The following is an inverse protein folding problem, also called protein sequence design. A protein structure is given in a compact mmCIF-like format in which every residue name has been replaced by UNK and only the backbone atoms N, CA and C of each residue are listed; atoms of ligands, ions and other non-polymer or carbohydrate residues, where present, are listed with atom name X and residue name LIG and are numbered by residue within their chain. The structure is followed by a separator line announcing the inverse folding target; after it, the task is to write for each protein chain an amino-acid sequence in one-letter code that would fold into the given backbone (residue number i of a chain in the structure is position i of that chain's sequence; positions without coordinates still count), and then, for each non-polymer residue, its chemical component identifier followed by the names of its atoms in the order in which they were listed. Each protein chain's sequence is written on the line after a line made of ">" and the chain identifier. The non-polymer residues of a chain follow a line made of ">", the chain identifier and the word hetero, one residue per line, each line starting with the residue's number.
data_IF_072624124780
#
_entry.id   IF_072624124780
#
_cell.length_a   1.000
_cell.length_b   1.000
_cell.length_c   1.000
_cell.angle_alpha   90.00
_cell.angle_beta   90.00
_cell.angle_gamma   90.00
#
_symmetry.space_group_name_H-M   'P 1'
#
loop_
_entity.id
_entity.type
_entity.pdbx_description
1 polymer ?
#
# COMPACT_ATOMS: atom_id res chain seq x y z
N UNK A 1 -22.46 -3.48 -10.16
CA UNK A 1 -21.09 -3.99 -9.46
C UNK A 1 -21.53 -5.87 -9.50
N UNK A 2 -22.59 -6.10 -8.94
CA UNK A 2 -22.94 -7.39 -8.77
C UNK A 2 -22.72 -7.95 -10.06
N UNK A 3 -22.90 -7.99 -11.41
CA UNK A 3 -22.88 -8.23 -12.90
C UNK A 3 -21.40 -8.64 -12.95
N UNK A 4 -20.27 -7.33 -12.59
CA UNK A 4 -19.19 -7.54 -12.69
C UNK A 4 -18.63 -8.86 -11.89
N UNK A 5 -18.84 -8.77 -10.66
CA UNK A 5 -18.35 -10.33 -9.89
C UNK A 5 -19.07 -11.13 -10.71
N UNK A 6 -20.12 -11.23 -11.47
CA UNK A 6 -20.72 -12.72 -11.35
C UNK A 6 -19.91 -13.04 -12.63
N UNK A 7 -19.20 -12.59 -13.30
CA UNK A 7 -18.55 -12.97 -14.60
C UNK A 7 -17.33 -13.62 -14.17
N UNK A 8 -16.95 -13.85 -12.76
CA UNK A 8 -16.01 -14.49 -12.38
C UNK A 8 -16.27 -16.25 -11.93
N UNK A 9 -15.97 -17.18 -11.94
CA UNK A 9 -16.42 -18.12 -11.40
C UNK A 9 -15.25 -18.58 -10.69
N UNK A 10 -15.92 -18.44 -9.17
CA UNK A 10 -15.67 -19.08 -7.95
C UNK A 10 -16.27 -19.51 -6.61
N UNK A 11 -15.95 -20.38 -6.15
CA UNK A 11 -17.00 -21.25 -4.86
C UNK A 11 -17.26 -19.77 -4.15
N UNK A 12 -18.96 -20.21 -3.83
CA UNK A 12 -19.51 -18.87 -3.11
C UNK A 12 -19.01 -18.44 -1.63
N UNK A 13 -18.75 -19.36 -0.82
CA UNK A 13 -17.90 -18.75 0.15
C UNK A 13 -16.83 -18.66 0.14
N UNK A 14 -15.50 -18.37 -0.62
CA UNK A 14 -14.46 -17.80 -1.40
C UNK A 14 -15.04 -15.97 -1.32
N UNK A 15 -16.11 -16.08 -2.52
CA UNK A 15 -16.36 -14.82 -2.82
C UNK A 15 -17.26 -13.83 -2.16
N UNK A 16 -17.83 -14.82 -0.88
CA UNK A 16 -18.33 -14.31 0.31
C UNK A 16 -16.97 -13.25 0.88
N UNK A 17 -16.30 -13.77 1.21
CA UNK A 17 -15.48 -13.06 2.05
C UNK A 17 -14.07 -11.72 1.54
N UNK A 18 -13.88 -12.06 0.25
CA UNK A 18 -13.29 -11.57 -0.60
C UNK A 18 -14.35 -10.01 -0.78
N UNK A 19 -15.63 -10.00 -1.02
CA UNK A 19 -17.06 -9.33 -0.80
C UNK A 19 -16.94 -8.28 0.75
N UNK A 20 -16.27 -9.06 0.85
CA UNK A 20 -16.18 -8.79 2.32
C UNK A 20 -15.15 -7.86 3.04
N UNK A 21 -14.19 -8.52 2.91
CA UNK A 21 -12.66 -7.89 2.78
C UNK A 21 -12.54 -6.36 2.30
N UNK A 22 -12.65 -6.68 1.42
CA UNK A 22 -12.67 -5.47 -0.17
C UNK A 22 -13.39 -4.55 0.55
N UNK A 23 -14.52 -4.65 1.27
CA UNK A 23 -15.03 -3.61 1.84
C UNK A 23 -16.33 -2.96 0.89
N UNK A 24 -16.38 -4.25 -0.25
CA UNK A 24 -18.15 -3.55 -1.04
C UNK A 24 -19.11 -4.36 -1.27
N UNK A 25 -19.11 -4.53 0.13
CA UNK A 25 -20.79 -5.21 0.77
C UNK A 25 -21.44 -4.71 0.30
N UNK A 26 -21.38 -3.01 0.34
CA UNK A 26 -23.05 -2.65 0.37
C UNK A 26 -22.63 -1.75 -1.02
N UNK A 27 -21.81 -2.30 -1.81
CA UNK A 27 -21.59 -1.74 -3.45
C UNK A 27 -21.99 -2.44 -4.35
N UNK A 28 -22.80 -3.30 -3.72
CA UNK A 28 -23.01 -4.73 -5.01
C UNK A 28 -24.18 -4.41 -5.59
N UNK A 29 -25.10 -3.67 -5.42
CA UNK A 29 -26.32 -3.12 -6.20
C UNK A 29 -26.18 -1.96 -6.91
N UNK A 30 -25.11 -1.21 -6.56
CA UNK A 30 -24.32 0.02 -7.39
C UNK A 30 -24.03 -0.08 -8.82
N UNK A 31 -24.58 0.72 -9.55
CA UNK A 31 -23.56 1.12 -10.84
C UNK A 31 -22.01 1.53 -10.80
N UNK A 32 -21.21 0.58 -11.46
CA UNK A 32 -19.93 0.99 -11.77
C UNK A 32 -19.48 2.50 -11.55
N UNK A 33 -20.27 3.04 -13.05
CA UNK A 33 -20.08 4.60 -13.12
C UNK A 33 -20.23 5.77 -11.72
N UNK A 34 -21.23 5.07 -10.66
CA UNK A 34 -21.41 5.81 -9.85
C UNK A 34 -20.66 5.72 -8.45
N UNK A 35 -19.70 5.25 -8.66
CA UNK A 35 -18.78 4.57 -7.56
C UNK A 35 -17.36 5.89 -7.63
N UNK A 36 -16.93 6.12 -6.38
CA UNK A 36 -15.77 7.13 -6.22
C UNK A 36 -14.76 5.94 -6.63
N UNK A 37 -13.62 6.62 -6.43
CA UNK A 37 -12.23 6.28 -7.37
C UNK A 37 -12.28 5.12 -5.98
N UNK A 38 -11.93 5.05 -5.21
CA UNK A 38 -11.61 4.59 -3.99
C UNK A 38 -12.60 2.80 -4.41
N UNK A 39 -13.76 3.45 -4.11
CA UNK A 39 -14.80 2.31 -4.40
C UNK A 39 -14.57 1.06 -5.49
N UNK A 40 -14.28 1.82 -6.48
CA UNK A 40 -14.47 1.17 -7.77
C UNK A 40 -12.81 0.60 -7.93
N UNK A 41 -11.91 0.93 -7.34
CA UNK A 41 -10.20 0.01 -7.09
C UNK A 41 -10.76 -0.82 -6.06
N UNK A 42 -11.34 -0.72 -5.29
CA UNK A 42 -11.71 -2.14 -4.37
C UNK A 42 -12.58 -3.13 -5.41
N UNK A 43 -13.50 -3.04 -6.16
CA UNK A 43 -14.08 -3.32 -6.84
C UNK A 43 -13.44 -4.36 -7.86
N UNK A 44 -12.49 -3.53 -8.29
CA UNK A 44 -11.44 -4.31 -9.26
C UNK A 44 -10.49 -5.25 -8.96
N UNK A 45 -10.41 -4.97 -7.30
CA UNK A 45 -9.34 -5.68 -6.90
C UNK A 45 -10.17 -6.73 -6.13
N UNK A 46 -11.21 -6.95 -5.65
CA UNK A 46 -12.36 -8.03 -5.39
C UNK A 46 -12.63 -8.84 -6.74
N UNK A 47 -12.56 -7.90 -7.65
CA UNK A 47 -13.32 -9.30 -9.30
C UNK A 47 -11.64 -9.71 -9.29
N UNK A 48 -10.12 -9.25 -9.22
CA UNK A 48 -9.31 -9.92 -9.65
C UNK A 48 -8.66 -11.30 -8.62
N UNK A 49 -9.38 -10.97 -7.68
CA UNK A 49 -8.94 -11.79 -6.50
C UNK A 49 -10.03 -13.25 -6.58
N UNK A 50 -10.82 -12.55 -7.08
CA UNK A 50 -12.33 -13.92 -7.39
C UNK A 50 -11.68 -14.78 -8.46
N UNK A 51 -10.41 -14.11 -9.71
CA UNK A 51 -9.52 -15.74 -10.49
C UNK A 51 -8.95 -16.62 -9.42
N UNK A 52 -8.46 -16.11 -7.99
CA UNK A 52 -7.65 -16.79 -7.29
C UNK A 52 -6.34 -16.45 -7.77
N UNK A 53 -5.80 -15.97 -8.18
CA UNK A 53 -4.88 -15.75 -9.23
C UNK A 53 -3.42 -16.21 -7.72
N UNK A 54 -2.38 -16.75 -9.03
CA UNK A 54 -0.94 -17.28 -8.05
C UNK A 54 -0.10 -15.74 -8.36
N UNK A 55 -0.17 -14.59 -8.99
CA UNK A 55 -0.07 -13.76 -8.65
C UNK A 55 -0.74 -12.50 -9.29
N UNK A 56 -0.56 -11.33 -8.85
CA UNK A 56 -1.76 -10.50 -8.57
C UNK A 56 -0.71 -8.89 -9.37
N UNK A 57 -0.91 -8.46 -10.28
CA UNK A 57 -0.24 -7.57 -11.21
C UNK A 57 -1.43 -6.69 -10.96
N UNK A 58 -0.60 -5.21 -9.83
CA UNK A 58 -1.39 -3.74 -10.04
C UNK A 58 -0.63 -2.63 -10.52
N UNK A 59 -0.94 -1.84 -11.07
CA UNK A 59 -0.52 -0.68 -12.02
C UNK A 59 -1.16 0.37 -11.53
N UNK A 60 0.01 1.37 -10.35
CA UNK A 60 -0.76 2.63 -9.69
C UNK A 60 -2.02 2.18 -9.06
N UNK A 61 -2.17 1.33 -8.13
CA UNK A 61 -3.59 1.19 -7.61
C UNK A 61 -3.80 2.12 -6.41
N UNK A 62 -2.95 3.22 -6.31
CA UNK A 62 -3.23 3.94 -5.07
C UNK A 62 -3.59 5.54 -6.01
N UNK A 63 -3.63 5.40 -7.43
CA UNK A 63 -3.67 6.67 -8.24
C UNK A 63 -5.04 7.33 -7.71
N UNK A 64 -5.06 8.50 -7.59
CA UNK A 64 -6.70 9.20 -7.50
C UNK A 64 -7.20 9.11 -6.33
N UNK A 65 -7.18 8.34 -5.20
CA UNK A 65 -7.67 8.23 -4.04
C UNK A 65 -6.80 9.42 -3.03
N UNK A 66 -8.04 9.79 -1.88
CA UNK A 66 -7.96 10.40 -0.57
C UNK A 66 -6.73 9.88 -0.23
N UNK A 67 -6.42 10.23 0.85
CA UNK A 67 -5.15 9.86 1.44
C UNK A 67 -5.67 8.84 2.97
N UNK A 68 -7.00 8.92 2.99
CA UNK A 68 -7.73 7.67 4.04
C UNK A 68 -7.72 6.12 3.42
N UNK A 69 -8.14 6.29 2.04
CA UNK A 69 -8.82 5.58 1.07
C UNK A 69 -7.38 4.48 1.38
N UNK A 70 -6.26 6.00 -0.43
CA UNK A 70 -5.09 5.16 -0.13
C UNK A 70 -4.32 3.80 0.84
N UNK A 71 -4.51 4.64 2.19
CA UNK A 71 -3.81 4.05 3.64
C UNK A 71 -4.44 2.27 3.23
N UNK A 72 -6.12 2.40 3.69
CA UNK A 72 -6.32 1.55 3.94
C UNK A 72 -6.05 0.34 2.64
N UNK A 73 -6.52 0.65 1.44
CA UNK A 73 -5.95 0.17 0.80
C UNK A 73 -5.21 -0.63 0.39
N UNK A 74 -3.69 0.45 0.64
CA UNK A 74 -2.19 -0.19 1.01
C UNK A 74 -2.25 -1.31 1.59
N UNK A 75 -2.70 -0.86 3.16
CA UNK A 75 -2.47 -2.10 3.72
C UNK A 75 -3.70 -3.33 3.64
N UNK A 76 -4.40 -3.14 3.13
CA UNK A 76 -5.45 -4.51 2.28
C UNK A 76 -4.03 -5.50 1.66
N UNK A 77 -3.71 -4.55 -0.03
CA UNK A 77 -2.59 -5.34 -0.65
C UNK A 77 -1.37 -5.64 -0.18
N UNK A 78 -0.75 -5.44 1.19
CA UNK A 78 0.18 -5.76 1.66
C UNK A 78 -0.22 -7.27 2.11
N UNK A 79 -1.56 -7.30 2.67
CA UNK A 79 -1.46 -8.55 3.24
C UNK A 79 -2.32 -9.57 2.47
N UNK A 80 -2.23 -9.17 1.49
CA UNK A 80 -2.80 -10.33 0.00
C UNK A 80 -2.08 -11.79 0.37
N UNK A 81 -0.67 -11.46 0.15
CA UNK A 81 0.35 -12.76 0.01
C UNK A 81 -0.19 -13.58 1.17
N UNK A 82 -0.05 -13.15 2.11
CA UNK A 82 -0.73 -13.94 3.26
C UNK A 82 -1.81 -14.21 3.72
N UNK A 83 -2.73 -13.38 2.83
CA UNK A 83 -3.90 -13.80 3.23
C UNK A 83 -5.20 -15.07 2.22
N UNK A 84 -4.26 -14.63 0.91
CA UNK A 84 -4.80 -15.53 -0.40
C UNK A 84 -3.90 -16.16 -0.91
N UNK A 85 -2.41 -16.48 -0.79
CA UNK A 85 -0.89 -17.09 -1.00
C UNK A 85 -0.92 -16.71 -2.29
N UNK A 86 -1.37 -15.35 -2.62
CA UNK A 86 -0.31 -14.81 -4.06
C UNK A 86 0.52 -14.15 -4.15
N UNK A 87 1.25 -14.05 -4.85
CA UNK A 87 2.43 -12.68 -5.22
C UNK A 87 1.39 -11.81 -5.64
N UNK A 88 2.26 -10.36 -5.13
CA UNK A 88 1.63 -9.08 -5.35
C UNK A 88 3.24 -8.24 -6.05
N UNK A 89 2.81 -7.81 -8.00
CA UNK A 89 3.87 -7.24 -7.98
C UNK A 89 2.77 -5.63 -8.20
N UNK A 90 3.48 -4.85 -8.40
CA UNK A 90 2.81 -3.31 -7.44
C UNK A 90 3.61 -2.54 -8.60
N UNK A 91 2.95 -2.02 -9.70
CA UNK A 91 4.20 -0.54 -10.07
C UNK A 91 3.49 0.44 -9.78
N UNK A 92 4.01 1.63 -9.25
CA UNK A 92 4.21 2.66 -8.58
C UNK A 92 5.16 3.80 -8.87
N UNK A 93 4.89 4.56 -8.85
CA UNK A 93 5.77 6.62 -8.85
C UNK A 93 5.59 6.73 -6.95
N UNK A 94 4.91 5.94 -6.44
CA UNK A 94 4.89 6.79 -5.06
C UNK A 94 5.65 5.55 -4.24
N UNK A 95 6.80 6.19 -4.00
CA UNK A 95 8.50 5.61 -3.48
C UNK A 95 7.89 5.59 -1.56
N UNK A 96 6.81 6.37 -1.20
CA UNK A 96 6.61 6.08 0.15
C UNK A 96 6.02 4.49 0.61
N UNK A 97 5.25 4.26 -0.89
CA UNK A 97 4.07 3.22 -0.19
C UNK A 97 5.13 1.61 -0.82
N UNK A 98 6.00 1.92 -2.04
CA UNK A 98 7.26 0.90 -2.32
C UNK A 98 8.05 0.59 -1.09
N UNK A 99 9.00 1.66 -0.15
CA UNK A 99 9.71 1.67 0.04
C UNK A 99 9.38 1.12 1.75
N UNK A 100 8.37 1.16 2.30
CA UNK A 100 7.09 0.62 3.43
C UNK A 100 6.82 -1.07 3.68
N UNK A 101 6.78 -1.64 2.50
CA UNK A 101 6.04 -2.76 2.61
C UNK A 101 6.15 -3.59 1.04
N UNK A 102 6.98 -3.47 0.84
CA UNK A 102 7.40 -4.97 -0.27
C UNK A 102 8.75 -5.28 0.47
N UNK A 103 8.68 -6.45 0.06
CA UNK A 103 10.03 -7.68 0.35
C UNK A 103 11.06 -7.60 -0.67
N UNK A 104 10.61 -6.89 -2.24
CA UNK A 104 11.52 -6.51 -3.17
C UNK A 104 11.55 -5.03 -4.01
N UNK A 105 12.43 -4.75 -4.49
CA UNK A 105 12.33 -3.22 -4.95
C UNK A 105 12.88 -3.15 -6.47
N UNK A 106 12.17 -3.20 -7.65
CA UNK A 106 12.93 -3.10 -8.80
C UNK A 106 12.83 -1.80 -9.44
N UNK A 107 14.13 -1.20 -9.70
CA UNK A 107 13.32 0.42 -9.99
C UNK A 107 13.87 0.19 -11.72
N UNK A 108 12.80 1.00 -12.31
CA UNK A 108 12.80 0.96 -13.97
C UNK A 108 13.49 2.27 -14.51
N UNK A 109 13.69 2.52 -15.58
CA UNK A 109 13.85 3.38 -16.32
C UNK A 109 14.55 3.56 -17.33
N UNK A 110 13.54 2.95 -18.64
CA UNK A 110 13.80 2.31 -19.58
C UNK A 110 14.64 0.70 -20.14
N UNK A 111 15.38 0.71 -18.67
CA UNK A 111 16.84 -0.74 -18.31
C UNK A 111 16.44 -0.46 -16.77
N UNK A 112 16.29 -1.67 -16.20
CA UNK A 112 16.27 -1.77 -14.76
C UNK A 112 17.75 -1.34 -14.44
N UNK A 113 17.84 -0.25 -13.30
CA UNK A 113 18.65 0.33 -13.05
C UNK A 113 19.32 -0.20 -11.39
N UNK A 114 18.04 -0.46 -10.92
CA UNK A 114 18.58 -1.26 -9.49
C UNK A 114 17.53 -2.07 -8.84
N UNK A 115 17.85 -3.38 -8.31
CA UNK A 115 17.22 -4.06 -7.84
C UNK A 115 17.57 -5.01 -6.36
N UNK A 116 16.47 -5.53 -5.38
CA UNK A 116 16.98 -5.57 -3.77
C UNK A 116 15.74 -5.26 -3.11
N UNK A 117 16.35 -5.43 -2.11
CA UNK A 117 15.65 -5.07 -0.55
C UNK A 117 15.27 -3.47 -0.62
N UNK A 118 14.35 -2.96 -0.03
CA UNK A 118 14.01 -1.77 -0.10
C UNK A 118 14.68 -0.50 0.35
N UNK A 119 15.95 -1.12 1.68
CA UNK A 119 16.50 -0.40 2.22
C UNK A 119 17.99 -0.28 1.66
N UNK A 120 18.09 -1.77 0.82
CA UNK A 120 19.56 -1.57 0.29
C UNK A 120 19.61 -0.69 -1.20
N UNK A 121 18.57 -0.72 -2.15
CA UNK A 121 18.22 -0.05 -3.43
C UNK A 121 18.44 1.28 -2.84
N UNK A 122 17.90 1.98 -1.46
CA UNK A 122 17.63 3.52 -1.57
C UNK A 122 19.08 4.03 -1.38
N UNK A 123 20.29 3.14 -1.17
CA UNK A 123 21.89 3.13 -1.43
C UNK A 123 22.50 3.01 -2.84
N UNK A 124 21.86 2.75 -3.29
CA UNK A 124 22.44 2.36 -4.99
C UNK A 124 22.53 3.75 -5.69
N UNK A 125 23.54 4.12 -6.33
CA UNK A 125 23.74 5.29 -7.15
C UNK A 125 22.73 5.46 -8.38
N UNK A 126 22.37 4.03 -8.72
CA UNK A 126 21.01 4.08 -10.02
C UNK A 126 19.82 4.61 -9.52
N UNK A 127 19.06 4.24 -8.16
CA UNK A 127 18.00 4.86 -7.39
C UNK A 127 18.14 6.47 -6.83
N UNK A 128 19.86 6.51 -6.90
CA UNK A 128 19.85 8.06 -6.19
C UNK A 128 20.27 9.18 -7.40
N UNK A 129 20.30 8.47 -8.95
CA UNK A 129 20.23 8.96 -10.46
C UNK A 129 19.15 9.12 -10.30
N UNK A 130 18.15 8.52 -10.36
CA UNK A 130 16.65 9.09 -10.59
C UNK A 130 15.81 9.99 -9.49
N UNK A 131 15.90 9.61 -8.34
CA UNK A 131 14.96 10.01 -7.03
C UNK A 131 15.74 10.66 -6.34
N UNK A 132 16.90 11.67 -6.36
CA UNK A 132 18.03 12.32 -5.71
C UNK A 132 18.24 11.51 -4.76
N UNK A 133 19.38 12.51 -3.87
CA UNK A 133 19.64 11.64 -2.59
C UNK A 133 19.40 11.99 -1.18
N UNK A 134 18.00 13.08 -1.20
CA UNK A 134 17.42 13.55 -0.14
C UNK A 134 16.41 13.21 -0.14
N UNK A 135 15.74 12.01 -0.08
CA UNK A 135 14.20 11.83 0.11
C UNK A 135 14.83 10.63 1.37
N UNK A 136 14.83 11.36 2.40
CA UNK A 136 14.64 10.27 3.88
C UNK A 136 13.04 10.00 4.16
N UNK A 137 12.85 8.87 3.63
CA UNK A 137 11.43 8.20 3.85
C UNK A 137 11.37 8.33 5.92
N UNK A 138 10.18 9.14 6.77
CA UNK A 138 10.22 8.76 8.04
C UNK A 138 9.78 7.22 7.93
N UNK A 139 10.45 6.51 8.68
CA UNK A 139 10.38 5.06 9.08
C UNK A 139 9.62 5.22 10.54
N UNK A 140 7.96 5.14 10.61
CA UNK A 140 7.29 5.26 11.99
C UNK A 140 7.51 4.11 12.04
N UNK A 141 8.93 3.64 12.91
CA UNK A 141 8.78 2.76 14.03
C UNK A 141 7.59 2.35 15.53
N UNK A 142 6.13 1.84 14.70
CA UNK A 142 5.22 2.12 15.70
C UNK A 142 5.96 0.96 17.02
N UNK A 143 6.79 1.63 17.55
CA UNK A 143 7.07 0.69 18.69
C UNK A 143 5.71 0.35 19.56
N UNK A 144 5.36 -0.66 19.45
CA UNK A 144 4.23 -1.58 20.66
C UNK A 144 4.95 -1.10 21.74
N UNK A 145 4.33 -0.76 22.56
CA UNK A 145 4.54 -0.06 24.20
C UNK A 145 3.36 -1.45 24.66
N UNK A 146 3.86 -2.44 24.83
CA UNK A 146 3.65 -3.39 25.85
C UNK A 146 3.22 -2.98 26.69
N UNK A 147 2.25 -3.00 27.30
CA UNK A 147 1.64 -2.26 28.58
C UNK A 147 1.82 -3.35 29.99
N UNK A 148 2.64 -3.38 30.73
CA UNK A 148 3.13 -3.86 31.23
C UNK A 148 2.41 -3.05 32.79
N UNK A 149 2.12 -3.43 33.69
CA UNK A 149 1.35 -2.52 34.68
C UNK A 149 2.30 -1.88 35.37
N UNK A 150 2.43 -0.60 35.32
CA UNK A 150 3.05 0.06 36.20
C UNK A 150 3.45 1.30 36.09
N UNK A 151 2.20 2.18 37.08
CA UNK A 151 1.74 3.79 36.78
C UNK A 151 3.28 4.69 36.88
N UNK A 152 3.95 5.39 35.81
CA UNK A 152 4.86 6.35 35.52
C UNK A 152 4.38 7.32 34.75
N UNK A 153 4.26 8.89 34.91
CA UNK A 153 3.41 9.59 33.90
C UNK A 153 5.05 10.19 32.85
N UNK A 154 4.42 9.77 31.58
CA UNK A 154 5.68 10.39 30.53
C UNK A 154 5.72 11.65 30.52
N UNK A 155 6.80 12.14 31.51
CA UNK A 155 7.06 13.52 31.44
C UNK A 155 7.60 14.00 29.34
N UNK A 156 6.88 14.72 28.93
CA UNK A 156 6.99 15.87 27.68
C UNK A 156 7.89 16.61 27.61
N UNK A 157 9.21 16.70 27.37
CA UNK A 157 10.00 17.59 27.23
C UNK A 157 9.92 18.32 26.54
N UNK A 158 9.23 19.49 26.72
CA UNK A 158 9.05 20.65 25.45
C UNK A 158 10.15 21.58 25.17
N UNK A 159 10.92 21.05 24.68
CA UNK A 159 12.26 21.57 23.94
C UNK A 159 11.79 22.67 22.59
N UNK A 160 11.82 24.11 22.48
CA UNK A 160 11.34 24.71 21.00
C UNK A 160 13.02 24.43 20.26
N UNK A 161 13.15 23.67 19.01
CA UNK A 161 14.03 24.23 18.55
C UNK A 161 14.40 25.05 17.94
N UNK A 162 15.61 25.28 18.40
CA UNK A 162 15.82 27.21 17.71
C UNK A 162 17.07 26.72 15.85
N UNK A 163 16.52 27.28 14.83
CA UNK A 163 17.03 27.38 13.84
C UNK A 163 18.31 28.40 13.90
N UNK A 164 18.88 27.66 13.48
CA UNK A 164 20.11 28.83 13.14
C UNK A 164 20.05 29.53 11.65
N UNK A 165 19.70 30.92 12.03
CA UNK A 165 19.66 31.45 10.70
C UNK A 165 20.83 31.57 9.57
N UNK A 166 20.88 31.68 8.18
CA UNK A 166 21.95 32.07 7.26
C UNK A 166 23.02 33.08 7.70
N UNK A 167 23.80 33.24 7.80
CA UNK A 167 24.76 34.56 8.00
C UNK A 167 25.11 34.73 6.14
N UNK A 168 24.91 36.03 6.17
CA UNK A 168 25.15 36.96 4.86
C UNK A 168 26.83 36.49 4.01
#
# INVERSE_FOLDING_TARGET
>A
VKDLLALEKCPSQIKTEIIRDTGISKLQDSKVQQLSGGERQRVLLARALLRQPDILVLDEPMQGLDIQSEAELYEYVRNLPEKYGCAVLMVSHDLQWVMQGTTRVVCLNKHICCSGLPESVQQRPGYQAIFGTNRVFYQHHHDHCAHGDSATPCQHDSRPHIHPEPEA
#
